data_IF_668742457729
#
_entry.id   IF_668742457729
#
_cell.length_a   1.000
_cell.length_b   1.000
_cell.length_c   1.000
_cell.angle_alpha   90.00
_cell.angle_beta   90.00
_cell.angle_gamma   90.00
#
_symmetry.space_group_name_H-M   'P 1'
#
loop_
_entity.id
_entity.type
_entity.pdbx_description
1 polymer ?
#
# COMPACT_ATOMS: atom_id res chain seq x y z
N UNK A 1 -4.17 -18.34 -0.21
CA UNK A 1 -3.44 -18.36 1.22
C UNK A 1 -4.26 -19.71 1.54
N UNK A 2 -5.41 -20.06 1.65
CA UNK A 2 -5.48 -21.28 1.93
C UNK A 2 -5.10 -22.72 0.76
N UNK A 3 -4.71 -22.79 0.02
CA UNK A 3 -3.80 -23.91 -1.13
C UNK A 3 -2.59 -24.15 -0.11
N UNK A 4 -2.13 -23.17 0.15
CA UNK A 4 -0.77 -23.48 1.00
C UNK A 4 -0.28 -23.50 2.14
N UNK A 5 -1.67 -23.37 2.49
CA UNK A 5 -1.51 -23.09 4.27
C UNK A 5 -1.96 -24.95 4.88
N UNK A 6 -2.62 -25.32 3.67
CA UNK A 6 -2.58 -26.84 3.91
C UNK A 6 -1.87 -28.10 3.79
N UNK A 7 -0.76 -27.45 2.93
CA UNK A 7 0.87 -28.06 2.49
C UNK A 7 1.70 -27.94 3.49
N UNK A 8 1.58 -26.81 4.57
CA UNK A 8 2.17 -26.48 5.51
C UNK A 8 1.87 -26.77 7.10
N UNK A 9 0.70 -27.67 6.99
CA UNK A 9 0.46 -27.47 8.45
C UNK A 9 1.72 -27.91 9.71
N UNK A 10 2.37 -29.54 8.80
CA UNK A 10 3.28 -30.20 9.93
C UNK A 10 4.72 -29.09 10.11
N UNK A 11 4.52 -27.73 10.11
CA UNK A 11 5.53 -26.89 10.90
C UNK A 11 5.03 -25.97 11.27
N UNK A 12 3.73 -25.44 12.07
CA UNK A 12 3.22 -24.73 12.71
C UNK A 12 4.08 -25.02 14.35
N UNK A 13 4.92 -24.46 14.49
CA UNK A 13 5.46 -24.42 15.86
C UNK A 13 5.34 -22.93 16.47
N UNK A 14 4.46 -23.15 17.49
CA UNK A 14 3.89 -21.97 18.32
C UNK A 14 4.45 -21.16 18.93
N UNK A 15 6.02 -21.56 19.29
CA UNK A 15 7.46 -21.54 19.85
C UNK A 15 7.69 -20.10 19.03
N UNK A 16 7.63 -20.07 17.41
CA UNK A 16 7.73 -19.22 16.38
C UNK A 16 7.05 -18.04 17.28
N UNK A 17 6.05 -17.52 17.41
CA UNK A 17 5.56 -16.97 18.02
C UNK A 17 5.78 -15.91 18.97
N UNK A 18 6.49 -16.73 20.22
CA UNK A 18 7.26 -16.20 20.72
C UNK A 18 8.68 -15.56 20.98
N UNK A 19 8.98 -15.42 19.84
CA UNK A 19 10.23 -15.03 19.08
C UNK A 19 10.21 -13.89 19.60
N UNK A 20 11.06 -13.12 19.91
CA UNK A 20 11.11 -11.79 19.98
C UNK A 20 10.94 -10.76 18.73
N UNK A 21 11.65 -11.38 17.88
CA UNK A 21 11.53 -10.82 16.44
C UNK A 21 10.02 -11.06 16.18
N UNK A 22 9.35 -11.99 15.76
CA UNK A 22 8.29 -12.11 15.60
C UNK A 22 7.27 -11.18 15.65
N UNK A 23 7.68 -11.44 17.51
CA UNK A 23 6.11 -10.69 17.90
C UNK A 23 6.44 -9.67 17.63
N UNK A 24 7.84 -8.56 17.24
CA UNK A 24 8.07 -7.16 17.39
C UNK A 24 7.85 -7.07 15.89
N UNK A 25 7.48 -8.14 14.63
CA UNK A 25 7.02 -7.48 13.04
C UNK A 25 5.31 -7.38 13.54
N UNK A 26 4.77 -8.57 13.81
CA UNK A 26 3.24 -8.37 14.38
C UNK A 26 2.87 -7.26 14.95
N UNK A 27 3.08 -6.98 16.29
CA UNK A 27 2.75 -5.50 16.89
C UNK A 27 3.09 -4.30 15.83
N UNK A 28 4.98 -4.34 15.49
CA UNK A 28 4.57 -2.73 14.11
C UNK A 28 3.65 -3.39 12.66
N UNK A 29 3.24 -4.61 12.14
CA UNK A 29 2.41 -4.63 11.12
C UNK A 29 0.82 -4.46 12.04
N UNK A 30 0.04 -4.48 13.13
CA UNK A 30 -1.20 -4.22 13.99
C UNK A 30 -0.87 -3.33 14.50
N UNK A 31 0.06 -2.21 15.13
CA UNK A 31 -0.27 -1.20 15.72
C UNK A 31 -0.06 -0.14 14.68
N UNK A 32 1.46 -0.38 13.76
CA UNK A 32 1.79 1.02 12.76
C UNK A 32 1.27 1.03 11.76
N UNK A 33 1.05 -0.48 10.98
CA UNK A 33 1.06 -0.78 9.06
C UNK A 33 -1.34 -0.78 9.63
N UNK A 34 -0.88 -0.79 10.31
CA UNK A 34 -3.35 -1.32 10.50
C UNK A 34 -3.67 0.01 11.16
N UNK A 35 -3.66 -0.14 12.74
CA UNK A 35 -4.01 0.62 13.51
C UNK A 35 -4.04 2.39 12.75
N UNK A 36 -2.78 2.68 13.18
CA UNK A 36 -2.75 4.04 12.54
C UNK A 36 -3.24 4.48 11.20
N UNK A 37 -2.87 3.54 9.91
CA UNK A 37 -3.58 3.68 8.56
C UNK A 37 -4.89 4.16 8.60
N UNK A 38 -5.69 3.16 9.91
CA UNK A 38 -7.47 3.72 10.00
C UNK A 38 -7.45 4.59 10.31
N UNK A 39 -6.55 4.90 11.90
CA UNK A 39 -7.24 6.24 12.16
C UNK A 39 -7.10 7.19 10.85
N UNK A 40 -6.12 7.45 10.63
CA UNK A 40 -5.34 8.36 9.43
C UNK A 40 -6.53 9.09 8.42
N UNK A 41 -7.14 7.25 7.58
CA UNK A 41 -8.08 7.06 7.05
C UNK A 41 -9.22 7.33 7.25
N UNK A 42 -9.80 7.19 8.79
CA UNK A 42 -10.70 7.79 9.32
C UNK A 42 -10.71 9.24 9.62
N UNK A 43 -9.72 10.00 9.67
CA UNK A 43 -9.20 11.25 9.86
C UNK A 43 -9.44 11.71 8.43
N UNK A 44 -9.03 11.52 7.51
CA UNK A 44 -9.30 11.85 6.34
C UNK A 44 -10.57 12.18 5.43
N UNK A 45 -11.52 11.10 5.52
CA UNK A 45 -12.94 10.90 5.70
C UNK A 45 -13.43 12.03 6.02
N UNK A 46 -13.25 12.00 7.19
CA UNK A 46 -13.97 12.83 8.28
C UNK A 46 -13.88 14.75 7.49
N UNK A 47 -12.42 14.96 7.54
CA UNK A 47 -12.07 16.42 7.31
C UNK A 47 -12.63 16.56 5.48
N UNK A 48 -12.22 15.95 4.76
CA UNK A 48 -12.48 15.51 3.49
C UNK A 48 -13.53 15.20 2.67
N UNK A 49 -14.22 14.71 3.36
CA UNK A 49 -15.49 13.97 3.12
C UNK A 49 -14.73 12.45 1.77
N UNK A 50 -16.17 11.23 2.35
CA UNK A 50 -15.24 10.17 1.54
C UNK A 50 -14.84 10.44 -0.04
N UNK A 51 -15.43 11.37 -1.21
CA UNK A 51 -15.14 11.22 -1.86
C UNK A 51 -13.47 11.78 -2.56
N UNK A 52 -13.39 13.02 -1.86
CA UNK A 52 -12.36 13.42 -2.01
C UNK A 52 -11.35 12.50 -1.90
N UNK A 53 -11.14 12.36 -0.20
CA UNK A 53 -9.99 10.91 0.10
C UNK A 53 -10.09 9.56 -0.73
N UNK A 54 -11.77 9.27 -1.47
CA UNK A 54 -11.36 8.32 -2.61
C UNK A 54 -10.34 8.33 -3.26
N UNK A 55 -10.47 9.69 -4.32
CA UNK A 55 -9.69 10.33 -5.30
C UNK A 55 -7.68 10.51 -4.55
N UNK A 56 -7.72 10.86 -3.74
CA UNK A 56 -6.44 10.87 -2.90
C UNK A 56 -5.75 9.02 -2.77
N UNK A 57 -6.23 8.13 -3.11
CA UNK A 57 -6.01 6.93 -2.90
C UNK A 57 -5.29 6.46 -4.53
N UNK A 58 -5.68 7.10 -5.11
CA UNK A 58 -5.08 7.16 -6.57
C UNK A 58 -3.66 7.45 -6.42
N UNK A 59 -3.13 8.36 -5.36
CA UNK A 59 -1.94 9.08 -5.60
C UNK A 59 -0.91 7.70 -4.90
N UNK A 60 -1.35 6.58 -4.12
CA UNK A 60 -0.90 5.70 -3.08
C UNK A 60 0.34 4.97 -4.58
N UNK A 61 0.12 4.71 -5.96
CA UNK A 61 1.10 4.11 -6.41
C UNK A 61 2.28 5.15 -6.60
N UNK A 62 2.17 6.18 -6.69
CA UNK A 62 2.97 7.20 -6.91
C UNK A 62 4.36 7.48 -5.64
N UNK A 63 3.60 7.41 -4.60
CA UNK A 63 3.92 7.80 -3.23
C UNK A 63 4.61 6.35 -3.02
N UNK A 64 3.87 5.15 -3.12
CA UNK A 64 4.82 3.79 -2.85
C UNK A 64 6.18 3.69 -4.09
N UNK A 65 5.97 4.36 -5.15
CA UNK A 65 6.97 4.13 -5.70
C UNK A 65 8.30 5.40 -5.04
N UNK A 66 7.99 6.37 -5.37
CA UNK A 66 9.16 6.74 -4.63
C UNK A 66 9.33 6.56 -3.31
N UNK A 67 8.87 6.17 -2.44
CA UNK A 67 8.94 5.31 -0.76
C UNK A 67 10.15 3.95 -1.67
N UNK A 68 9.83 3.40 -2.34
CA UNK A 68 10.50 2.11 -2.76
C UNK A 68 11.80 2.55 -2.86
N UNK A 69 12.49 3.60 -3.82
CA UNK A 69 13.63 4.19 -4.01
C UNK A 69 14.33 4.84 -3.10
N UNK A 70 13.37 5.51 -1.74
CA UNK A 70 13.87 6.50 -0.93
C UNK A 70 14.40 5.28 0.06
N UNK A 71 13.90 4.23 0.41
CA UNK A 71 13.99 3.53 1.41
C UNK A 71 14.60 1.91 1.61
N UNK A 72 14.55 1.42 0.40
CA UNK A 72 14.36 0.02 0.01
C UNK A 72 16.23 0.44 -0.76
N UNK A 73 16.43 1.74 -1.18
CA UNK A 73 17.99 1.80 -1.53
C UNK A 73 18.08 1.07 -3.08
N UNK A 74 17.38 0.54 -3.29
CA UNK A 74 17.25 -0.66 -4.79
C UNK A 74 18.30 0.13 -5.84
N UNK A 75 19.31 -0.07 -6.38
CA UNK A 75 19.41 0.28 -7.56
C UNK A 75 18.47 0.03 -8.87
N UNK A 76 17.85 0.88 -9.35
CA UNK A 76 16.95 0.83 -10.30
C UNK A 76 17.64 -0.08 -11.67
N UNK A 77 17.27 -1.64 -11.45
CA UNK A 77 17.12 -2.40 -12.49
C UNK A 77 16.43 -2.16 -13.73
N UNK A 78 16.63 -2.54 -14.68
CA UNK A 78 15.75 -2.12 -15.93
C UNK A 78 14.38 -2.43 -15.90
N UNK A 79 13.98 -3.87 -15.35
CA UNK A 79 12.77 -4.39 -14.71
C UNK A 79 12.09 -3.81 -13.53
N UNK A 80 12.52 -3.15 -12.95
CA UNK A 80 11.94 -2.10 -11.61
C UNK A 80 11.71 -0.60 -12.59
N UNK A 81 12.82 -0.40 -13.41
CA UNK A 81 12.12 0.95 -14.47
C UNK A 81 10.79 0.88 -15.15
N UNK A 82 11.02 -0.57 -15.97
CA UNK A 82 9.55 -1.09 -16.38
C UNK A 82 8.53 -1.22 -16.09
N UNK A 83 8.59 -1.44 -14.21
CA UNK A 83 7.43 -1.85 -13.60
C UNK A 83 6.95 -0.12 -13.06
N UNK A 84 8.08 0.68 -12.33
CA UNK A 84 7.52 1.99 -12.65
C UNK A 84 6.73 2.79 -14.23
N UNK A 85 7.45 2.72 -14.90
CA UNK A 85 6.76 2.70 -16.61
C UNK A 85 5.09 2.47 -16.42
N UNK A 86 5.34 1.19 -16.12
CA UNK A 86 3.47 0.75 -16.24
C UNK A 86 2.81 1.27 -15.10
N UNK A 87 3.48 1.41 -13.69
CA UNK A 87 1.95 1.85 -12.95
C UNK A 87 2.45 3.46 -12.94
N UNK A 88 3.01 4.22 -13.49
CA UNK A 88 2.58 5.43 -14.13
C UNK A 88 1.90 5.73 -15.38
N UNK A 89 1.77 5.17 -16.27
CA UNK A 89 0.67 4.70 -16.92
C UNK A 89 -0.29 4.88 -16.91
N UNK A 90 -0.58 3.26 -16.27
CA UNK A 90 -1.65 3.42 -15.71
C UNK A 90 -2.71 4.12 -15.03
N UNK A 91 -1.49 4.58 -13.97
CA UNK A 91 -2.28 6.12 -13.13
C UNK A 91 -2.67 7.11 -13.96
N UNK A 92 -1.99 7.31 -14.98
CA UNK A 92 -2.09 8.22 -15.67
C UNK A 92 -3.66 8.06 -16.46
N UNK A 93 -3.74 6.89 -17.04
CA UNK A 93 -5.19 6.30 -17.51
C UNK A 93 -6.22 6.47 -16.50
N UNK A 94 -6.13 6.24 -15.21
CA UNK A 94 -7.05 5.84 -14.25
C UNK A 94 -7.64 7.49 -13.79
N UNK A 95 -6.80 8.69 -13.96
CA UNK A 95 -7.05 9.67 -13.19
C UNK A 95 -7.35 10.48 -14.32
N UNK A 96 -6.73 10.24 -15.72
CA UNK A 96 -7.14 11.44 -16.96
C UNK A 96 -8.73 11.75 -16.66
N UNK A 97 -9.52 10.55 -17.09
CA UNK A 97 -10.57 10.66 -17.40
C UNK A 97 -11.34 11.27 -15.58
N UNK A 98 -10.98 11.30 -14.36
CA UNK A 98 -11.73 11.64 -13.22
C UNK A 98 -11.22 13.44 -12.99
N UNK A 99 -10.10 13.62 -13.77
CA UNK A 99 -9.54 15.03 -13.88
C UNK A 99 -10.43 16.17 -14.86
N UNK A 100 -10.95 15.23 -15.80
CA UNK A 100 -11.41 15.85 -17.24
C UNK A 100 -13.33 16.00 -16.65
N UNK A 101 -13.85 15.00 -15.94
CA UNK A 101 -14.63 15.51 -15.11
C UNK A 101 -15.28 16.53 -14.35
N UNK A 102 -14.19 16.50 -13.35
CA UNK A 102 -14.13 17.54 -11.92
C UNK A 102 -13.94 18.78 -12.66
N UNK A 103 -13.26 18.99 -14.22
CA UNK A 103 -13.05 20.12 -14.35
C UNK A 103 -14.35 20.78 -15.23
N UNK A 104 -15.21 19.95 -16.06
CA UNK A 104 -16.38 20.00 -16.30
C UNK A 104 -17.31 20.53 -15.63
N UNK A 105 -17.78 19.97 -14.34
CA UNK A 105 -18.12 20.85 -13.29
C UNK A 105 -18.11 22.33 -12.53
N UNK A 106 -17.08 22.42 -13.07
CA UNK A 106 -16.89 23.95 -12.45
C UNK A 106 -16.94 25.19 -13.65
#
# INVERSE_FOLDING_TARGET
>A
MLPVFLLSVDRFDVTRLTEVTNLGNLLFLGIGASALCFVTWNFSVKNLGAVRAAVYIYTIPMLTTVASVLLLGEKLTTKTAAGILLTLTGLVLSELPNYLRQKRKV
#
